data_IF_563495073330
#
_entry.id   IF_563495073330
#
_cell.length_a   1.000
_cell.length_b   1.000
_cell.length_c   1.000
_cell.angle_alpha   90.00
_cell.angle_beta   90.00
_cell.angle_gamma   90.00
#
_symmetry.space_group_name_H-M   'P 1'
#
loop_
_entity.id
_entity.type
_entity.pdbx_description
1 polymer ?
#
# COMPACT_ATOMS: atom_id res chain seq x y z
N UNK A 1 22.47 46.58 -7.22
CA UNK A 1 23.61 45.30 -7.00
C UNK A 1 22.80 44.61 -5.94
N UNK A 2 22.06 44.42 -5.50
CA UNK A 2 21.41 43.35 -3.76
C UNK A 2 21.04 42.52 -5.07
N UNK A 3 20.09 41.99 -5.70
CA UNK A 3 19.33 41.04 -6.60
C UNK A 3 20.11 39.49 -6.97
N UNK A 4 21.48 39.63 -7.31
CA UNK A 4 22.34 38.88 -8.00
C UNK A 4 22.71 37.64 -7.13
N UNK A 5 22.80 38.01 -5.47
CA UNK A 5 23.10 37.32 -4.60
C UNK A 5 22.11 36.31 -3.98
N UNK A 6 20.39 37.19 -3.99
CA UNK A 6 19.24 36.10 -3.43
C UNK A 6 18.98 35.30 -4.74
N UNK A 7 19.16 35.66 -6.24
CA UNK A 7 18.81 34.81 -7.14
C UNK A 7 19.84 33.09 -7.50
N UNK A 8 21.31 33.72 -6.94
CA UNK A 8 21.95 32.52 -6.70
C UNK A 8 22.20 31.21 -5.82
N UNK A 9 21.58 32.27 -4.38
CA UNK A 9 21.05 31.44 -3.17
C UNK A 9 19.72 30.39 -3.45
N UNK A 10 18.84 31.10 -4.49
CA UNK A 10 17.34 29.97 -4.46
C UNK A 10 18.17 29.36 -5.96
N UNK A 11 18.63 29.23 -6.31
CA UNK A 11 19.16 28.10 -7.46
C UNK A 11 20.12 27.54 -6.86
N UNK A 12 21.07 27.77 -5.82
CA UNK A 12 21.59 26.95 -4.84
C UNK A 12 20.45 25.98 -4.35
N UNK A 13 20.06 26.18 -3.19
CA UNK A 13 18.65 25.45 -2.46
C UNK A 13 18.20 24.50 -3.59
N UNK A 14 17.11 25.07 -4.72
CA UNK A 14 16.83 24.41 -5.75
C UNK A 14 17.46 23.30 -6.36
N UNK A 15 18.41 23.04 -6.42
CA UNK A 15 19.31 22.45 -7.17
C UNK A 15 19.74 21.31 -5.90
N UNK A 16 19.79 21.73 -4.82
CA UNK A 16 20.00 21.01 -3.36
C UNK A 16 18.48 19.95 -3.32
N UNK A 17 17.44 20.61 -3.18
CA UNK A 17 16.17 20.12 -2.90
C UNK A 17 15.74 18.41 -4.29
N UNK A 18 16.04 19.34 -5.35
CA UNK A 18 16.20 18.15 -6.90
C UNK A 18 17.12 16.92 -6.23
N UNK A 19 18.74 17.38 -5.74
CA UNK A 19 19.45 16.34 -6.05
C UNK A 19 19.17 15.22 -4.49
N UNK A 20 18.46 16.24 -3.06
CA UNK A 20 18.12 14.83 -2.08
C UNK A 20 16.87 14.21 -2.72
N UNK A 21 15.86 14.60 -3.59
CA UNK A 21 14.57 13.51 -3.88
C UNK A 21 15.01 12.66 -4.97
N UNK A 22 15.77 13.23 -5.69
CA UNK A 22 16.68 12.00 -6.71
C UNK A 22 17.61 11.03 -6.20
N UNK A 23 18.02 11.26 -4.81
CA UNK A 23 18.30 10.09 -4.33
C UNK A 23 18.03 9.30 -3.30
N UNK A 24 16.59 9.84 -2.86
CA UNK A 24 15.58 9.25 -1.56
C UNK A 24 15.01 8.30 -2.19
N UNK A 25 15.19 7.74 -3.42
CA UNK A 25 15.26 6.70 -3.62
C UNK A 25 13.49 5.81 -3.66
N UNK A 26 12.68 4.80 -4.43
CA UNK A 26 11.57 4.76 -4.27
C UNK A 26 11.49 4.46 -2.96
N UNK A 27 10.46 4.71 -1.99
CA UNK A 27 10.23 4.02 -0.74
C UNK A 27 9.21 3.49 -0.85
N UNK A 28 9.30 1.57 -0.25
CA UNK A 28 8.58 0.58 -0.62
C UNK A 28 7.49 0.82 0.43
N UNK A 29 6.47 0.96 0.43
CA UNK A 29 5.24 1.18 0.95
C UNK A 29 4.77 -0.30 1.53
N UNK A 30 5.07 -1.47 0.87
CA UNK A 30 4.03 -3.09 0.78
C UNK A 30 5.15 -3.41 0.48
N UNK A 31 5.29 -5.12 1.25
CA UNK A 31 5.99 -6.18 0.49
C UNK A 31 4.41 -7.31 0.65
N UNK A 32 4.52 -7.85 -0.60
CA UNK A 32 3.74 -8.92 -0.95
C UNK A 32 4.79 -10.43 -0.72
N UNK A 33 4.60 -11.29 0.19
CA UNK A 33 5.21 -12.16 0.36
C UNK A 33 4.04 -13.98 -0.02
N UNK A 34 4.65 -14.61 -0.68
CA UNK A 34 3.76 -15.99 -0.74
C UNK A 34 4.47 -17.10 0.50
N UNK A 35 3.74 -17.62 1.09
CA UNK A 35 4.50 -18.57 2.17
C UNK A 35 3.74 -19.82 2.09
N UNK A 36 4.60 -21.13 2.25
CA UNK A 36 4.05 -22.48 2.16
C UNK A 36 4.06 -22.80 0.83
N UNK A 37 3.75 -22.43 -0.60
CA UNK A 37 3.31 -22.52 -1.46
C UNK A 37 4.72 -23.82 -1.97
N UNK A 38 4.09 -24.94 -2.51
CA UNK A 38 4.78 -25.96 -3.21
C UNK A 38 5.01 -25.77 -4.25
N UNK A 39 6.51 -26.14 -4.52
CA UNK A 39 6.71 -25.89 -6.17
C UNK A 39 6.29 -27.22 -7.01
N UNK A 40 5.67 -27.99 -6.14
CA UNK A 40 4.84 -28.96 -7.33
C UNK A 40 3.30 -29.42 -6.70
N UNK A 41 2.30 -29.88 -7.51
CA UNK A 41 1.22 -30.40 -6.88
C UNK A 41 0.57 -31.46 -7.95
N UNK A 42 0.45 -32.65 -7.54
CA UNK A 42 -0.64 -33.71 -7.99
C UNK A 42 -2.20 -33.07 -8.36
N UNK A 43 -2.35 -33.94 -9.07
CA UNK A 43 -3.95 -33.53 -9.85
C UNK A 43 -5.28 -34.17 -8.41
N UNK A 44 -5.54 -33.25 -7.96
CA UNK A 44 -6.77 -33.64 -6.75
C UNK A 44 -6.33 -33.29 -5.58
N UNK A 45 -4.72 -32.78 -5.34
CA UNK A 45 -4.32 -32.02 -4.13
C UNK A 45 -4.63 -30.88 -3.89
N UNK A 46 -5.06 -30.45 -2.62
CA UNK A 46 -5.80 -28.87 -2.00
C UNK A 46 -4.47 -28.51 -1.37
N UNK A 47 -3.93 -27.61 -1.95
CA UNK A 47 -3.04 -26.71 -1.70
C UNK A 47 -3.50 -25.54 -1.00
N UNK A 48 -2.65 -25.19 0.15
CA UNK A 48 -2.59 -24.46 1.43
C UNK A 48 -1.41 -23.19 1.06
N UNK A 49 -1.41 -21.92 0.99
CA UNK A 49 -0.19 -21.26 0.93
C UNK A 49 -0.75 -19.75 1.72
N UNK A 50 0.15 -19.30 2.08
CA UNK A 50 -0.46 -17.83 2.77
C UNK A 50 0.24 -16.77 2.07
N UNK A 51 -0.84 -15.73 1.91
CA UNK A 51 -0.22 -14.33 1.20
C UNK A 51 -0.03 -13.47 2.39
N UNK A 52 1.22 -13.05 2.36
CA UNK A 52 1.33 -11.78 3.56
C UNK A 52 1.71 -10.92 2.82
N UNK A 53 0.88 -9.99 3.34
CA UNK A 53 0.71 -8.54 2.95
C UNK A 53 1.38 -7.93 4.09
N UNK A 54 2.72 -7.01 3.98
CA UNK A 54 3.50 -6.30 4.72
C UNK A 54 3.09 -4.56 4.54
N UNK A 55 2.54 -4.06 5.50
CA UNK A 55 2.53 -2.91 5.11
C UNK A 55 3.32 -2.30 6.39
N UNK A 56 3.95 -1.41 5.82
CA UNK A 56 4.69 -0.24 7.02
C UNK A 56 3.66 0.38 7.66
N UNK A 57 4.29 0.75 9.12
CA UNK A 57 3.24 1.33 10.40
C UNK A 57 3.22 2.91 9.65
N UNK A 58 3.92 2.85 8.73
CA UNK A 58 4.09 4.43 8.40
C UNK A 58 3.44 4.80 7.79
N UNK A 59 2.96 3.79 6.97
CA UNK A 59 2.27 3.84 5.66
C UNK A 59 1.07 3.40 5.33
N UNK A 60 0.00 4.51 4.50
CA UNK A 60 -1.41 4.16 4.00
C UNK A 60 -1.29 3.80 2.72
N UNK A 61 -1.69 2.57 2.38
CA UNK A 61 -1.68 1.98 1.57
C UNK A 61 -3.22 1.40 1.16
N UNK A 62 -4.29 1.96 1.03
CA UNK A 62 -5.37 1.13 0.34
C UNK A 62 -6.00 -0.01 -0.52
N UNK A 63 -6.16 -0.87 0.21
CA UNK A 63 -6.50 -1.90 -0.77
C UNK A 63 -7.81 -2.26 -1.13
N UNK A 64 -8.19 -2.28 -2.14
CA UNK A 64 -9.20 -2.21 -2.98
C UNK A 64 -9.84 -3.86 -2.73
N UNK A 65 -9.36 -4.75 -3.26
CA UNK A 65 -9.68 -5.59 -4.00
C UNK A 65 -8.21 -7.18 -4.04
N UNK A 66 -8.26 -8.14 -3.44
CA UNK A 66 -7.15 -8.83 -3.72
C UNK A 66 -7.84 -9.63 -4.94
N UNK A 67 -6.64 -10.27 -5.91
CA UNK A 67 -6.97 -10.79 -7.23
C UNK A 67 -5.77 -11.83 -7.29
N UNK A 68 -6.46 -13.15 -7.20
CA UNK A 68 -5.76 -14.36 -6.79
C UNK A 68 -6.04 -14.67 -8.68
N UNK A 69 -5.04 -14.54 -9.62
CA UNK A 69 -4.70 -14.86 -10.75
C UNK A 69 -4.09 -16.46 -11.22
N UNK A 70 -4.50 -17.03 -11.49
CA UNK A 70 -3.89 -18.72 -11.49
C UNK A 70 -4.20 -19.10 -13.23
N UNK A 71 -3.30 -19.20 -14.16
CA UNK A 71 -3.36 -19.19 -15.74
C UNK A 71 -4.02 -18.23 -16.18
N UNK A 72 -5.08 -18.24 -16.90
CA UNK A 72 -5.94 -17.12 -17.31
C UNK A 72 -7.19 -16.88 -16.67
N UNK A 73 -7.19 -17.57 -15.63
CA UNK A 73 -8.64 -17.54 -14.53
C UNK A 73 -8.07 -15.88 -13.20
N UNK A 74 -8.96 -15.26 -13.15
CA UNK A 74 -8.77 -14.38 -12.35
C UNK A 74 -9.98 -14.11 -11.28
N UNK A 75 -9.76 -14.53 -9.91
CA UNK A 75 -10.42 -14.54 -8.90
C UNK A 75 -9.99 -13.44 -8.30
N UNK A 76 -11.31 -12.64 -8.44
CA UNK A 76 -11.22 -11.13 -7.48
C UNK A 76 -11.72 -11.52 -6.14
N UNK A 77 -11.26 -11.04 -5.14
CA UNK A 77 -11.70 -10.87 -3.43
C UNK A 77 -11.85 -9.62 -2.90
N UNK A 78 -12.72 -9.01 -1.84
CA UNK A 78 -13.12 -8.14 -1.11
C UNK A 78 -12.09 -8.33 -0.71
N UNK A 79 -11.18 -7.26 0.74
CA UNK A 79 -10.12 -7.67 1.36
C UNK A 79 -10.59 -7.90 2.79
N UNK A 80 -12.11 -8.27 2.94
CA UNK A 80 -12.59 -9.50 3.94
C UNK A 80 -12.66 -10.69 3.49
N UNK A 81 -11.69 -11.41 2.30
CA UNK A 81 -12.07 -12.60 2.18
C UNK A 81 -12.72 -13.10 1.33
N UNK A 82 -14.27 -11.91 0.91
CA UNK A 82 -15.01 -12.72 0.67
C UNK A 82 -14.99 -12.88 -1.29
N UNK A 83 -15.38 -13.89 -1.78
CA UNK A 83 -15.38 -13.79 -2.93
C UNK A 83 -16.43 -12.40 -3.75
N UNK A 84 -15.62 -11.53 -4.84
CA UNK A 84 -16.33 -10.75 -5.53
C UNK A 84 -17.54 -11.22 -6.34
N UNK A 85 -18.80 -10.95 -6.51
CA UNK A 85 -19.90 -11.30 -7.64
C UNK A 85 -19.56 -11.61 -9.14
N UNK A 86 -18.41 -10.50 -9.60
CA UNK A 86 -18.01 -9.99 -11.01
C UNK A 86 -17.25 -11.33 -11.17
N UNK A 87 -15.82 -12.40 -10.43
CA UNK A 87 -15.64 -13.20 -10.61
C UNK A 87 -16.16 -14.37 -11.34
N UNK A 88 -15.35 -15.64 -12.33
CA UNK A 88 -16.15 -16.26 -12.88
C UNK A 88 -15.92 -17.48 -11.82
N UNK A 89 -17.35 -18.46 -12.34
CA UNK A 89 -18.04 -19.41 -11.99
C UNK A 89 -16.81 -20.58 -11.24
N UNK A 90 -15.46 -20.49 -12.25
CA UNK A 90 -14.28 -21.41 -11.07
C UNK A 90 -13.65 -21.47 -10.40
N UNK A 91 -13.96 -19.99 -10.03
CA UNK A 91 -13.26 -19.42 -8.42
C UNK A 91 -14.23 -19.96 -7.42
N UNK A 92 -14.87 -20.73 -7.35
CA UNK A 92 -15.45 -21.29 -6.16
C UNK A 92 -14.68 -22.70 -5.52
N UNK A 93 -13.66 -22.60 -6.17
CA UNK A 93 -12.32 -24.11 -6.21
C UNK A 93 -11.62 -23.38 -5.51
N UNK A 94 -11.51 -21.94 -5.09
CA UNK A 94 -10.42 -21.06 -4.11
C UNK A 94 -11.62 -20.33 -3.15
N UNK A 95 -10.80 -20.61 -1.69
CA UNK A 95 -11.28 -19.87 -0.45
C UNK A 95 -9.54 -19.07 -0.40
N UNK A 96 -10.19 -17.82 -0.26
CA UNK A 96 -9.53 -16.92 0.22
C UNK A 96 -10.19 -16.71 1.89
N UNK A 97 -9.34 -16.97 2.91
CA UNK A 97 -9.28 -16.75 4.17
C UNK A 97 -8.38 -15.44 5.13
N UNK A 98 -9.39 -14.61 5.69
CA UNK A 98 -7.97 -13.67 6.29
C UNK A 98 -7.75 -14.22 7.52
N UNK A 99 -6.51 -13.93 7.55
CA UNK A 99 -5.96 -14.94 8.58
C UNK A 99 -5.42 -14.40 9.79
N UNK A 100 -5.33 -12.75 9.39
CA UNK A 100 -5.04 -11.62 10.89
C UNK A 100 -6.18 -10.40 10.72
N UNK A 101 -6.76 -10.08 11.32
CA UNK A 101 -7.69 -8.67 11.33
C UNK A 101 -6.81 -7.47 11.76
N UNK A 102 -6.40 -6.66 11.13
CA UNK A 102 -5.78 -5.26 11.81
C UNK A 102 -6.88 -4.61 11.20
N UNK A 103 -7.58 -3.88 12.64
CA UNK A 103 -8.52 -2.71 12.07
C UNK A 103 -8.07 -1.65 11.25
N UNK A 104 -8.57 -1.58 10.01
CA UNK A 104 -8.60 -0.12 9.19
C UNK A 104 -9.32 0.91 10.01
N UNK A 105 -8.26 1.65 10.78
CA UNK A 105 -9.21 3.25 11.33
C UNK A 105 -9.41 4.16 10.13
N UNK A 106 -10.60 4.65 10.11
CA UNK A 106 -10.54 6.22 9.28
C UNK A 106 -9.84 6.96 10.16
N UNK A 107 -8.40 7.70 9.83
CA UNK A 107 -7.82 8.24 10.08
C UNK A 107 -8.44 9.84 10.16
N UNK A 108 -9.30 10.55 11.29
CA UNK A 108 -9.58 11.92 11.16
C UNK A 108 -8.40 13.04 12.40
N UNK A 109 -7.81 13.36 11.35
CA UNK A 109 -6.25 13.85 12.03
C UNK A 109 -6.43 15.54 12.18
N UNK A 110 -6.27 15.81 12.90
CA UNK A 110 -6.14 17.35 12.75
C UNK A 110 -4.48 17.53 13.48
N UNK A 111 -4.40 18.63 12.06
CA UNK A 111 -2.81 19.19 12.07
C UNK A 111 -2.82 20.60 13.38
N UNK A 112 -2.75 19.93 14.50
CA UNK A 112 -1.98 20.85 15.54
C UNK A 112 -0.55 21.54 15.52
N UNK A 113 0.30 22.20 15.45
CA UNK A 113 1.39 23.01 15.68
C UNK A 113 1.70 23.24 16.86
N UNK A 114 2.09 22.54 18.03
CA UNK A 114 2.55 23.46 19.42
C UNK A 114 3.76 24.76 19.29
N UNK A 115 3.84 25.35 17.95
CA UNK A 115 4.71 26.33 18.43
C UNK A 115 3.92 27.62 17.42
N UNK A 116 2.92 27.21 16.61
CA UNK A 116 1.92 28.35 16.21
C UNK A 116 0.82 27.86 16.45
N UNK A 117 -0.20 28.94 16.91
CA UNK A 117 -0.83 28.70 17.61
C UNK A 117 -2.43 28.71 16.00
N UNK A 118 -1.97 28.32 15.18
CA UNK A 118 -2.00 27.88 13.74
C UNK A 118 -2.74 26.07 13.39
N UNK A 119 -4.10 26.15 13.93
CA UNK A 119 -4.44 24.85 13.50
C UNK A 119 -4.41 24.98 11.62
N UNK A 120 -3.82 23.83 11.59
CA UNK A 120 -3.48 23.63 9.92
C UNK A 120 -4.81 22.51 9.49
N UNK A 121 -5.35 22.64 8.57
CA UNK A 121 -7.34 22.12 8.51
C UNK A 121 -7.82 20.49 8.63
N UNK A 122 -8.44 20.21 8.35
CA UNK A 122 -8.78 19.04 8.65
C UNK A 122 -8.48 18.01 7.63
N UNK A 123 -7.71 17.21 7.96
CA UNK A 123 -7.25 15.31 6.89
C UNK A 123 -7.83 14.89 7.32
N UNK A 124 -8.18 14.10 5.80
CA UNK A 124 -9.23 12.73 6.10
C UNK A 124 -8.11 11.95 5.29
N UNK A 125 -7.87 10.71 6.39
CA UNK A 125 -6.77 10.12 5.80
C UNK A 125 -7.03 8.39 6.28
N UNK A 126 -6.45 7.60 6.20
CA UNK A 126 -6.94 5.96 6.07
C UNK A 126 -5.64 5.84 7.06
N UNK A 127 -6.02 4.75 8.00
CA UNK A 127 -5.13 4.23 8.60
C UNK A 127 -5.36 3.20 9.73
#
# INVERSE_FOLDING_TARGET
MWDFHKQYTSAIITFFIIAILLISGPVQAMTLSIIDLPDYAEIGEIINFMLDIDIDASERVPIKEIILSINSTECRYHTNGTLNPISPVNCSAFTLTRTQDTPYTYGQGYGHDNYTTQNYGYGYGYG
#
